data_IF_848350261022
#
_entry.id   IF_848350261022
#
_cell.length_a   1.000
_cell.length_b   1.000
_cell.length_c   1.000
_cell.angle_alpha   90.00
_cell.angle_beta   90.00
_cell.angle_gamma   90.00
#
_symmetry.space_group_name_H-M   'P 1'
#
loop_
_entity.id
_entity.type
_entity.pdbx_description
1 polymer ?
#
# COMPACT_ATOMS: atom_id res chain seq x y z
N UNK A 1 39.35 12.61 12.43
CA UNK A 1 38.10 13.24 13.76
C UNK A 1 37.36 13.90 13.13
N UNK A 2 36.10 13.47 12.20
CA UNK A 2 35.82 14.27 11.56
C UNK A 2 34.61 13.53 11.02
N UNK A 3 33.61 12.36 11.20
CA UNK A 3 32.34 11.91 10.29
C UNK A 3 31.34 11.39 11.50
N UNK A 4 31.89 11.42 12.62
CA UNK A 4 30.61 11.14 13.25
C UNK A 4 29.48 12.18 13.77
N UNK A 5 29.65 13.27 13.14
CA UNK A 5 29.09 14.47 13.74
C UNK A 5 27.79 14.72 12.63
N UNK A 6 27.87 14.23 11.47
CA UNK A 6 26.57 14.54 10.18
C UNK A 6 25.83 13.50 10.14
N UNK A 7 25.92 11.87 10.70
CA UNK A 7 25.07 11.59 10.97
C UNK A 7 23.94 11.63 12.17
N UNK A 8 24.14 12.35 13.50
CA UNK A 8 23.34 12.76 14.38
C UNK A 8 22.58 13.68 14.08
N UNK A 9 23.02 15.19 12.66
CA UNK A 9 22.01 16.00 12.75
C UNK A 9 21.54 15.68 11.74
N UNK A 10 21.07 14.45 10.94
CA UNK A 10 19.59 14.44 10.25
C UNK A 10 18.83 13.88 10.62
N UNK A 11 19.28 12.50 11.81
CA UNK A 11 18.17 11.64 12.61
C UNK A 11 17.51 12.72 13.31
N UNK A 12 17.83 13.72 13.91
CA UNK A 12 17.53 15.26 14.47
C UNK A 12 16.41 15.91 13.71
N UNK A 13 17.06 15.93 12.43
CA UNK A 13 16.01 16.62 11.56
C UNK A 13 14.48 16.22 11.51
N UNK A 14 14.39 14.92 11.53
CA UNK A 14 12.64 14.67 11.17
C UNK A 14 12.53 14.32 12.52
N UNK A 15 13.24 13.97 13.37
CA UNK A 15 12.13 14.31 14.87
C UNK A 15 12.03 15.46 15.69
N UNK A 16 12.62 16.65 14.81
CA UNK A 16 12.55 17.85 14.92
C UNK A 16 11.10 18.38 13.87
N UNK A 17 11.02 17.95 12.85
CA UNK A 17 9.86 18.53 11.96
C UNK A 17 8.03 18.35 12.58
N UNK A 18 8.38 17.18 13.91
CA UNK A 18 6.90 16.94 14.70
C UNK A 18 7.22 18.14 15.83
N UNK A 19 7.57 19.11 16.24
CA UNK A 19 8.02 20.01 17.40
C UNK A 19 7.75 21.79 16.59
N UNK A 20 7.91 21.87 15.70
CA UNK A 20 8.33 23.45 15.31
C UNK A 20 6.78 23.34 13.94
N UNK A 21 5.90 22.47 13.82
CA UNK A 21 4.80 22.71 13.51
C UNK A 21 3.84 23.39 13.95
N UNK A 22 3.64 23.09 15.18
CA UNK A 22 2.58 22.94 16.77
C UNK A 22 2.87 24.67 17.18
N UNK A 23 4.20 24.99 16.42
CA UNK A 23 4.24 26.51 16.80
C UNK A 23 3.36 27.30 16.49
N UNK A 24 3.69 27.50 15.21
CA UNK A 24 3.04 28.37 13.75
C UNK A 24 1.40 28.43 13.47
N UNK A 25 0.81 27.82 13.80
CA UNK A 25 -0.79 27.49 13.41
C UNK A 25 -1.33 27.77 14.78
N UNK A 26 -1.10 28.28 15.61
CA UNK A 26 -2.07 28.45 17.29
C UNK A 26 -3.08 30.34 16.54
N UNK A 27 -2.51 30.57 15.80
CA UNK A 27 -2.46 32.26 15.47
C UNK A 27 -3.69 32.24 14.52
N UNK A 28 -4.52 31.15 14.07
CA UNK A 28 -5.19 31.09 12.77
C UNK A 28 -6.51 30.69 12.83
N UNK A 29 -7.15 30.01 13.76
CA UNK A 29 -8.19 29.20 14.67
C UNK A 29 -8.92 29.80 16.31
N UNK A 30 -9.75 30.74 16.93
CA UNK A 30 -10.17 30.60 17.96
C UNK A 30 -10.58 29.94 18.93
N UNK A 31 -11.23 29.68 19.92
CA UNK A 31 -11.89 28.35 20.42
C UNK A 31 -13.30 27.84 19.87
N UNK A 32 -13.75 26.89 19.49
CA UNK A 32 -14.58 26.41 18.94
C UNK A 32 -15.77 26.75 20.45
N UNK A 33 -16.63 27.08 20.50
CA UNK A 33 -18.00 26.48 20.93
C UNK A 33 -18.58 25.32 21.04
N UNK A 34 -18.77 24.28 21.68
CA UNK A 34 -19.81 23.17 21.21
C UNK A 34 -21.19 23.52 21.42
N UNK A 35 -22.09 23.52 20.41
CA UNK A 35 -23.97 23.82 20.61
C UNK A 35 -24.36 22.66 19.74
N UNK A 36 -24.97 21.75 19.87
CA UNK A 36 -25.87 20.69 18.69
C UNK A 36 -26.99 21.54 18.15
N UNK A 37 -27.45 21.14 17.45
CA UNK A 37 -28.94 20.38 16.85
C UNK A 37 -29.01 19.91 15.84
N UNK A 38 -29.89 19.43 15.46
CA UNK A 38 -31.05 18.42 14.60
C UNK A 38 -30.41 17.78 13.32
N UNK A 39 -30.76 16.62 12.65
CA UNK A 39 -30.81 16.25 11.59
C UNK A 39 -32.42 16.20 11.12
N UNK A 40 -32.78 16.84 10.62
CA UNK A 40 -33.81 15.98 9.70
C UNK A 40 -33.96 15.20 8.82
N UNK A 41 -34.35 13.87 8.39
CA UNK A 41 -34.52 12.95 7.29
C UNK A 41 -35.27 13.62 6.32
N UNK A 42 -34.97 13.23 4.74
CA UNK A 42 -36.11 12.28 3.81
C UNK A 42 -35.31 11.47 3.05
N UNK A 43 -35.36 10.54 2.62
CA UNK A 43 -35.12 9.52 1.84
C UNK A 43 -35.66 9.67 0.14
N UNK A 44 -35.30 9.80 -0.84
CA UNK A 44 -35.92 9.23 -2.06
C UNK A 44 -34.69 8.60 -2.68
N UNK A 45 -35.30 6.99 -2.73
CA UNK A 45 -34.60 5.47 -3.21
C UNK A 45 -35.13 5.75 -5.09
N UNK A 46 -34.21 5.18 -5.63
CA UNK A 46 -33.67 4.54 -7.15
C UNK A 46 -33.41 3.69 -7.10
N UNK A 47 -34.03 2.33 -7.10
CA UNK A 47 -33.57 0.96 -7.48
C UNK A 47 -32.95 0.99 -9.19
N UNK A 48 -31.91 0.32 -9.70
CA UNK A 48 -32.33 0.31 -10.35
C UNK A 48 -31.01 -1.13 -10.51
N UNK A 49 -31.72 -2.09 -10.75
CA UNK A 49 -31.07 -3.62 -10.80
C UNK A 49 -30.33 -4.00 -12.16
N UNK A 50 -29.28 -4.92 -11.72
CA UNK A 50 -28.53 -5.21 -12.63
C UNK A 50 -27.30 -4.68 -13.07
N UNK A 51 -26.20 -4.70 -12.61
CA UNK A 51 -25.12 -4.88 -13.12
C UNK A 51 -24.20 -5.81 -12.03
N UNK A 52 -23.46 -7.20 -12.88
CA UNK A 52 -22.77 -8.09 -12.56
C UNK A 52 -21.76 -7.50 -11.96
N UNK A 53 -21.67 -7.66 -10.77
CA UNK A 53 -20.14 -7.24 -10.19
C UNK A 53 -18.99 -8.03 -10.57
N UNK A 54 -17.98 -7.81 -11.59
CA UNK A 54 -16.78 -8.69 -12.05
C UNK A 54 -15.93 -9.51 -11.05
N UNK A 55 -15.85 -10.61 -10.85
CA UNK A 55 -14.24 -10.72 -10.04
C UNK A 55 -13.31 -10.77 -10.66
N UNK A 56 -12.33 -9.85 -10.02
CA UNK A 56 -10.89 -9.52 -10.20
C UNK A 56 -10.53 -9.33 -11.63
N UNK A 57 -9.42 -8.45 -11.86
CA UNK A 57 -9.19 -7.94 -13.12
C UNK A 57 -8.76 -8.71 -14.45
N UNK A 58 -8.15 -10.12 -13.44
CA UNK A 58 -7.50 -11.38 -14.43
C UNK A 58 -8.90 -12.24 -15.12
N UNK A 59 -9.44 -12.07 -16.08
CA UNK A 59 -10.37 -12.52 -17.03
C UNK A 59 -9.29 -12.21 -17.99
N UNK A 60 -9.52 -13.84 -18.68
CA UNK A 60 -8.99 -14.93 -19.56
C UNK A 60 -8.14 -14.13 -21.05
N UNK A 61 -8.74 -13.17 -20.85
CA UNK A 61 -8.78 -12.19 -22.32
C UNK A 61 -7.18 -11.09 -22.58
N UNK A 62 -6.04 -11.59 -21.98
CA UNK A 62 -5.12 -10.82 -22.03
C UNK A 62 -4.54 -9.36 -21.43
N UNK A 63 -3.42 -8.94 -21.17
CA UNK A 63 -3.14 -7.44 -20.56
C UNK A 63 -3.54 -6.60 -21.51
N UNK A 64 -3.90 -5.13 -21.01
CA UNK A 64 -3.14 -4.41 -21.66
C UNK A 64 -2.32 -3.76 -22.26
N UNK A 65 -1.88 -3.13 -23.30
CA UNK A 65 -0.10 -3.38 -23.93
C UNK A 65 0.35 -2.68 -22.83
N UNK A 66 1.69 -2.53 -23.36
CA UNK A 66 2.65 -1.93 -22.22
C UNK A 66 2.54 -0.92 -22.01
N UNK A 67 2.67 -0.44 -20.83
CA UNK A 67 3.09 0.94 -21.00
C UNK A 67 3.90 1.37 -21.15
N UNK A 68 3.60 3.04 -21.67
CA UNK A 68 5.32 3.46 -22.22
C UNK A 68 5.92 4.04 -21.16
N UNK A 69 5.02 4.51 -20.42
CA UNK A 69 5.79 5.31 -18.72
C UNK A 69 5.25 3.96 -17.83
N UNK A 70 5.79 4.38 -16.33
CA UNK A 70 5.69 3.62 -15.49
C UNK A 70 6.94 2.31 -14.96
N UNK A 71 6.27 1.29 -14.15
CA UNK A 71 7.64 0.34 -13.54
C UNK A 71 7.38 -1.24 -14.04
N UNK A 72 6.48 -1.11 -15.10
CA UNK A 72 5.74 -2.28 -15.84
C UNK A 72 6.60 -2.61 -16.82
N UNK A 73 7.27 -4.10 -17.62
CA UNK A 73 8.01 -4.12 -18.78
C UNK A 73 7.15 -5.18 -18.76
N UNK A 74 6.83 -5.55 -20.12
CA UNK A 74 6.60 -7.06 -20.82
C UNK A 74 7.85 -7.02 -21.92
N UNK A 75 7.95 -8.66 -21.17
CA UNK A 75 8.83 -9.61 -21.93
C UNK A 75 8.91 -10.73 -22.78
N UNK A 76 8.25 -11.21 -23.90
CA UNK A 76 8.06 -12.52 -24.29
C UNK A 76 9.26 -12.86 -23.73
N UNK A 77 10.72 -12.75 -24.22
CA UNK A 77 11.50 -13.69 -23.87
C UNK A 77 13.03 -12.92 -23.71
N UNK A 78 13.73 -13.85 -22.69
CA UNK A 78 15.11 -12.68 -22.74
C UNK A 78 16.46 -13.46 -22.60
N UNK A 79 16.88 -13.88 -23.61
CA UNK A 79 17.64 -14.88 -23.74
C UNK A 79 18.97 -14.74 -24.69
N UNK A 80 20.15 -14.47 -23.71
CA UNK A 80 21.23 -15.06 -24.17
C UNK A 80 21.73 -13.29 -25.33
N UNK A 81 20.80 -12.41 -24.63
CA UNK A 81 21.00 -11.07 -25.38
C UNK A 81 23.27 -10.83 -25.40
N UNK A 82 23.09 -10.02 -26.56
CA UNK A 82 24.38 -9.88 -26.95
C UNK A 82 25.32 -8.66 -25.98
N UNK A 83 26.25 -8.11 -25.76
CA UNK A 83 26.96 -7.10 -24.08
C UNK A 83 26.12 -6.16 -24.29
N UNK A 84 25.81 -5.50 -25.70
CA UNK A 84 25.30 -4.32 -25.98
C UNK A 84 23.64 -4.56 -25.74
N UNK A 85 23.01 -5.23 -26.60
CA UNK A 85 21.54 -5.74 -25.92
C UNK A 85 21.38 -5.87 -24.40
N UNK A 86 22.15 -6.51 -23.97
CA UNK A 86 22.45 -6.74 -22.13
C UNK A 86 22.33 -5.01 -21.78
N UNK A 87 23.41 -4.51 -22.09
CA UNK A 87 23.45 -2.86 -21.64
C UNK A 87 22.15 -2.18 -22.10
N UNK A 88 21.63 -2.18 -22.82
CA UNK A 88 20.40 -1.77 -23.17
C UNK A 88 19.12 -2.23 -21.98
N UNK A 89 19.74 -3.03 -21.76
CA UNK A 89 18.05 -4.04 -20.97
C UNK A 89 18.40 -3.82 -19.35
N UNK A 90 19.83 -3.48 -19.19
CA UNK A 90 20.16 -3.20 -17.73
C UNK A 90 19.95 -1.46 -17.58
N UNK A 91 19.71 -0.43 -18.80
CA UNK A 91 19.78 0.89 -18.71
C UNK A 91 17.90 0.54 -18.44
N UNK A 92 17.19 -0.12 -19.24
CA UNK A 92 15.82 0.01 -19.16
C UNK A 92 15.53 -0.47 -17.90
N UNK A 93 16.08 -1.47 -17.23
CA UNK A 93 15.81 -1.75 -15.97
C UNK A 93 15.92 -1.06 -15.28
N UNK A 94 17.07 0.28 -14.94
CA UNK A 94 17.37 1.24 -13.85
C UNK A 94 16.19 2.12 -14.24
N UNK A 95 15.80 2.18 -15.43
CA UNK A 95 14.83 3.24 -15.18
C UNK A 95 13.97 3.11 -15.14
N UNK A 96 12.89 1.52 -15.40
CA UNK A 96 11.51 0.41 -14.78
C UNK A 96 11.65 0.78 -13.14
N UNK A 97 12.57 0.64 -12.75
CA UNK A 97 13.03 1.01 -10.99
C UNK A 97 12.67 2.69 -10.49
N UNK A 98 13.21 3.32 -10.81
CA UNK A 98 13.49 5.05 -10.61
C UNK A 98 11.47 4.89 -10.89
N UNK A 99 10.87 4.91 -11.73
CA UNK A 99 9.73 4.86 -12.30
C UNK A 99 8.79 4.45 -11.48
N UNK A 100 9.18 3.30 -10.68
CA UNK A 100 8.95 3.09 -9.34
C UNK A 100 9.18 2.82 -8.39
N UNK A 101 9.77 3.67 -7.72
CA UNK A 101 10.52 4.47 -6.86
C UNK A 101 11.15 3.18 -5.79
N UNK A 102 12.29 2.27 -6.70
CA UNK A 102 12.73 1.14 -6.34
C UNK A 102 11.97 -0.06 -6.72
N UNK A 103 10.83 -0.23 -6.97
CA UNK A 103 10.06 -1.59 -7.75
C UNK A 103 9.85 -1.78 -8.84
N UNK A 104 10.09 -2.97 -9.86
CA UNK A 104 9.84 -2.81 -11.04
C UNK A 104 8.96 -4.32 -11.10
N UNK A 105 8.33 -4.70 -12.19
CA UNK A 105 7.71 -5.67 -12.18
C UNK A 105 7.54 -6.02 -13.76
N UNK A 106 7.87 -7.32 -13.73
CA UNK A 106 8.49 -7.95 -15.31
C UNK A 106 7.56 -9.04 -15.68
N UNK A 107 6.90 -8.59 -17.04
CA UNK A 107 6.08 -10.02 -16.91
C UNK A 107 6.88 -10.79 -18.45
N UNK A 108 7.18 -12.33 -17.63
CA UNK A 108 8.24 -12.92 -19.31
C UNK A 108 6.85 -14.01 -19.27
N UNK A 109 7.01 -13.85 -20.45
CA UNK A 109 5.87 -14.81 -21.74
C UNK A 109 5.07 -13.58 -22.11
N UNK A 110 4.73 -11.97 -21.91
CA UNK A 110 4.24 -11.44 -22.77
C UNK A 110 4.46 -10.56 -24.00
N UNK A 111 3.94 -10.47 -24.57
CA UNK A 111 4.17 -9.58 -25.64
C UNK A 111 4.04 -8.12 -25.26
N UNK A 112 4.72 -6.94 -25.89
CA UNK A 112 4.30 -5.70 -25.66
C UNK A 112 2.77 -5.18 -26.01
N UNK A 113 1.73 -5.91 -26.80
CA UNK A 113 0.59 -5.52 -27.20
C UNK A 113 -0.50 -6.56 -25.66
N UNK A 114 0.61 -6.86 -24.83
CA UNK A 114 -0.51 -7.64 -23.63
C UNK A 114 -0.85 -9.22 -24.30
N UNK A 115 -0.07 -9.82 -25.15
CA UNK A 115 -0.69 -11.12 -25.72
C UNK A 115 0.10 -12.03 -24.68
N UNK A 116 -0.52 -12.89 -24.03
CA UNK A 116 0.05 -13.79 -23.15
C UNK A 116 0.57 -15.51 -23.71
N UNK A 117 1.60 -14.95 -24.90
CA UNK A 117 2.04 -16.04 -25.20
C UNK A 117 2.68 -17.19 -25.23
N UNK A 118 3.27 -17.06 -23.45
CA UNK A 118 3.48 -17.66 -22.82
C UNK A 118 5.50 -18.18 -23.39
N UNK A 119 6.38 -18.47 -22.54
CA UNK A 119 7.60 -19.52 -22.67
C UNK A 119 7.55 -20.67 -23.00
N UNK A 120 8.73 -21.78 -23.34
CA UNK A 120 8.91 -22.98 -22.55
C UNK A 120 9.90 -23.25 -21.54
N UNK A 121 9.80 -24.15 -20.32
CA UNK A 121 10.30 -24.20 -19.55
C UNK A 121 11.74 -23.59 -19.71
N UNK A 122 12.00 -24.22 -20.71
CA UNK A 122 13.91 -24.32 -21.02
C UNK A 122 14.21 -22.72 -21.23
N UNK A 123 13.31 -21.32 -22.29
CA UNK A 123 13.36 -20.82 -22.36
C UNK A 123 12.98 -19.06 -21.15
N UNK A 124 12.28 -20.02 -20.48
CA UNK A 124 11.80 -19.28 -18.90
C UNK A 124 13.11 -19.34 -17.98
N UNK A 125 13.65 -20.42 -17.99
CA UNK A 125 14.83 -20.59 -16.89
C UNK A 125 16.02 -19.80 -17.57
N UNK A 126 15.99 -19.66 -19.13
CA UNK A 126 17.37 -18.56 -19.29
C UNK A 126 16.66 -17.59 -19.62
N UNK A 127 15.32 -16.73 -19.89
CA UNK A 127 14.96 -15.43 -19.20
C UNK A 127 15.24 -15.25 -18.14
N UNK A 128 14.94 -16.05 -16.84
CA UNK A 128 15.44 -15.56 -15.53
C UNK A 128 16.55 -15.39 -15.09
N UNK A 129 17.78 -16.30 -15.80
CA UNK A 129 19.67 -16.37 -15.95
C UNK A 129 19.60 -14.90 -16.46
N UNK A 130 19.32 -13.80 -17.45
CA UNK A 130 19.46 -13.04 -17.92
C UNK A 130 18.91 -12.02 -17.27
N UNK A 131 17.18 -11.82 -16.21
CA UNK A 131 17.05 -10.77 -15.39
C UNK A 131 17.56 -10.64 -14.41
N UNK A 132 18.48 -12.08 -13.58
CA UNK A 132 19.52 -12.41 -12.46
C UNK A 132 20.34 -11.43 -13.05
N UNK A 133 21.51 -11.52 -14.02
CA UNK A 133 22.12 -10.65 -14.20
C UNK A 133 22.18 -8.91 -14.43
N UNK A 134 20.88 -8.95 -15.57
CA UNK A 134 20.70 -7.68 -15.04
C UNK A 134 20.26 -6.83 -13.65
N UNK A 135 19.33 -7.79 -12.93
CA UNK A 135 18.94 -7.47 -11.21
C UNK A 135 20.82 -7.10 -10.37
N UNK A 136 21.21 -8.10 -10.48
CA UNK A 136 22.79 -7.86 -10.09
C UNK A 136 23.63 -6.67 -10.26
N UNK A 137 23.85 -6.99 -11.43
CA UNK A 137 24.91 -5.13 -12.34
C UNK A 137 24.19 -4.13 -11.94
N UNK A 138 22.55 -3.74 -11.25
CA UNK A 138 21.78 -2.72 -10.66
C UNK A 138 22.20 -3.01 -9.16
N UNK A 139 22.56 -3.72 -8.30
CA UNK A 139 22.38 -4.09 -7.00
C UNK A 139 20.75 -4.46 -6.41
N UNK A 140 19.89 -4.85 -7.20
CA UNK A 140 18.84 -5.28 -7.26
C UNK A 140 18.55 -7.01 -7.27
N UNK A 141 17.62 -7.01 -6.15
CA UNK A 141 17.10 -8.53 -6.09
C UNK A 141 15.70 -8.57 -6.80
N UNK A 142 15.30 -9.65 -7.25
CA UNK A 142 14.32 -10.34 -7.96
C UNK A 142 13.65 -11.61 -6.87
N UNK A 143 12.75 -11.34 -7.51
CA UNK A 143 11.37 -12.27 -6.60
C UNK A 143 10.50 -13.02 -7.96
N UNK A 144 9.87 -13.93 -7.56
CA UNK A 144 8.92 -14.61 -8.66
C UNK A 144 7.79 -14.19 -7.89
N UNK A 145 6.51 -13.75 -8.10
CA UNK A 145 5.41 -13.27 -7.45
C UNK A 145 4.76 -14.30 -7.67
N UNK A 146 4.48 -14.66 -9.35
CA UNK A 146 3.64 -15.70 -9.91
C UNK A 146 3.74 -16.15 -10.89
N UNK A 147 3.58 -17.91 -11.21
CA UNK A 147 3.92 -18.44 -12.06
C UNK A 147 2.68 -18.71 -12.91
N UNK A 148 2.30 -19.06 -14.04
CA UNK A 148 1.18 -19.26 -14.34
C UNK A 148 1.66 -20.42 -15.95
N UNK A 149 0.86 -21.13 -15.69
CA UNK A 149 0.72 -22.06 -17.20
C UNK A 149 -0.23 -22.00 -18.26
N UNK A 150 0.17 -21.98 -19.45
CA UNK A 150 -0.67 -21.49 -20.10
C UNK A 150 -1.22 -22.67 -21.42
N UNK A 151 -1.72 -22.50 -22.41
CA UNK A 151 -1.74 -23.55 -23.30
C UNK A 151 -0.15 -23.87 -24.04
N UNK A 152 -0.54 -25.41 -24.37
CA UNK A 152 0.84 -26.20 -24.56
C UNK A 152 1.87 -26.06 -24.11
N UNK A 153 1.57 -26.36 -22.32
CA UNK A 153 2.84 -26.46 -21.48
C UNK A 153 4.19 -24.84 -22.08
N UNK A 154 3.33 -23.80 -22.08
CA UNK A 154 4.33 -22.39 -22.06
C UNK A 154 3.64 -21.75 -20.45
N UNK A 155 4.88 -20.93 -20.22
CA UNK A 155 4.88 -20.25 -19.02
C UNK A 155 4.67 -18.91 -19.23
N UNK A 156 4.42 -18.25 -18.12
CA UNK A 156 4.14 -16.77 -18.19
C UNK A 156 4.67 -16.23 -16.76
N UNK A 157 5.45 -15.67 -16.03
CA UNK A 157 5.71 -15.49 -14.81
C UNK A 157 5.99 -13.75 -14.86
N UNK A 158 5.48 -13.49 -13.64
CA UNK A 158 5.70 -11.87 -13.21
C UNK A 158 6.86 -11.51 -12.19
N UNK A 159 7.58 -11.06 -12.26
CA UNK A 159 8.87 -11.21 -11.35
C UNK A 159 8.77 -9.50 -11.05
N UNK A 160 9.01 -9.57 -9.60
CA UNK A 160 9.16 -8.42 -9.01
C UNK A 160 10.91 -7.68 -8.83
N UNK A 161 11.36 -6.77 -9.18
CA UNK A 161 12.53 -6.77 -9.16
C UNK A 161 12.42 -5.29 -8.14
N UNK A 162 13.48 -5.52 -6.88
CA UNK A 162 13.80 -4.11 -6.21
C UNK A 162 15.02 -4.35 -6.11
N UNK A 163 14.66 -2.34 -5.80
CA UNK A 163 16.04 -1.76 -5.22
C UNK A 163 15.79 -0.99 -4.19
N UNK A 164 16.52 -1.08 -3.39
CA UNK A 164 16.53 0.24 -2.35
C UNK A 164 17.20 1.34 -2.90
N UNK A 165 16.66 2.64 -3.07
CA UNK A 165 17.47 3.52 -3.19
C UNK A 165 18.29 4.20 -2.53
N UNK A 166 19.68 4.64 -3.13
CA UNK A 166 20.96 4.52 -2.97
C UNK A 166 21.18 5.63 -1.51
N UNK A 167 19.94 6.33 -1.66
CA UNK A 167 19.60 7.63 -0.53
C UNK A 167 18.66 7.00 0.78
N UNK A 168 18.37 5.57 0.27
CA UNK A 168 17.11 5.34 1.38
C UNK A 168 17.48 4.03 2.32
N UNK A 169 17.28 3.91 3.03
CA UNK A 169 17.63 2.28 4.01
C UNK A 169 16.42 1.28 3.56
N UNK A 170 15.46 1.87 3.11
CA UNK A 170 14.20 0.92 2.93
C UNK A 170 12.75 1.72 2.15
N UNK A 171 12.62 1.05 1.22
CA UNK A 171 11.23 1.57 0.19
C UNK A 171 9.88 1.74 1.44
N UNK A 172 9.52 3.32 1.53
CA UNK A 172 8.56 3.73 2.27
C UNK A 172 7.02 3.66 1.89
N UNK A 173 5.94 2.82 2.04
CA UNK A 173 4.83 3.35 1.26
C UNK A 173 3.72 3.44 2.05
N UNK A 174 3.00 4.48 2.41
CA UNK A 174 2.25 5.12 3.07
C UNK A 174 1.03 4.87 2.67
N UNK A 175 -0.28 4.07 3.71
CA UNK A 175 -1.42 4.08 2.98
C UNK A 175 -2.22 4.47 4.29
N UNK A 176 -3.24 5.84 3.84
CA UNK A 176 -4.32 6.08 4.87
C UNK A 176 -5.42 5.85 5.25
N UNK A 177 -5.43 5.22 6.07
CA UNK A 177 -6.80 4.27 6.18
C UNK A 177 -8.02 4.98 6.62
N UNK A 178 -8.85 4.85 5.77
CA UNK A 178 -10.33 5.72 5.71
C UNK A 178 -11.53 4.38 5.85
N UNK A 179 -12.53 5.50 6.45
CA UNK A 179 -13.43 4.66 6.10
C UNK A 179 -14.72 4.79 8.05
N UNK A 180 -15.87 4.39 8.19
CA UNK A 180 -16.63 4.58 8.76
C UNK A 180 -16.64 4.04 10.39
N UNK A 181 -17.26 4.75 11.51
CA UNK A 181 -17.46 3.70 12.36
C UNK A 181 -17.46 2.15 12.32
N UNK A 182 -16.96 1.65 12.86
CA UNK A 182 -16.91 0.16 12.94
C UNK A 182 -16.90 -0.75 11.38
N UNK A 183 -16.21 -0.07 10.55
CA UNK A 183 -15.93 -0.42 9.19
C UNK A 183 -14.53 -1.56 9.45
N UNK A 184 -14.01 -1.57 10.71
CA UNK A 184 -12.78 -1.87 11.19
C UNK A 184 -11.43 -2.08 10.64
N UNK A 185 -11.14 -0.31 10.16
CA UNK A 185 -9.78 -0.15 10.21
C UNK A 185 -9.08 -0.65 11.18
N UNK A 186 -9.21 -0.52 12.20
CA UNK A 186 -7.93 -0.15 13.78
C UNK A 186 -8.14 -1.79 13.69
N UNK A 187 -8.87 -2.45 13.27
CA UNK A 187 -9.02 -4.31 13.87
C UNK A 187 -7.87 -5.09 12.79
N UNK A 188 -8.21 -3.92 11.25
CA UNK A 188 -7.65 -4.52 10.32
C UNK A 188 -6.01 -4.12 9.98
N UNK A 189 -5.63 -3.35 10.66
CA UNK A 189 -4.55 -3.16 10.65
C UNK A 189 -3.97 -3.40 11.74
N UNK A 190 -4.32 -3.80 13.03
CA UNK A 190 -3.74 -4.56 14.37
C UNK A 190 -3.88 -6.30 14.09
N UNK A 191 -4.62 -6.89 12.80
CA UNK A 191 -4.29 -7.85 12.32
C UNK A 191 -3.08 -7.91 11.39
N UNK A 192 -2.83 -7.02 10.77
CA UNK A 192 -1.75 -7.15 9.98
C UNK A 192 -0.51 -6.77 10.21
N UNK A 193 -0.56 -5.88 11.42
CA UNK A 193 0.95 -5.56 12.25
C UNK A 193 1.38 -6.00 13.21
N UNK A 194 0.36 -7.37 14.01
CA UNK A 194 0.55 -7.89 15.29
C UNK A 194 0.13 -9.57 14.66
N UNK A 195 0.13 -10.02 13.35
CA UNK A 195 0.05 -11.21 12.85
C UNK A 195 -1.29 -11.87 13.79
N UNK A 196 -2.00 -11.24 14.87
CA UNK A 196 -3.33 -12.09 15.72
C UNK A 196 -4.85 -11.84 15.12
N UNK A 197 -5.23 -13.07 14.90
CA UNK A 197 -6.37 -12.73 14.46
C UNK A 197 -7.47 -11.83 15.09
N UNK A 198 -8.35 -10.58 15.09
CA UNK A 198 -9.51 -9.60 16.06
C UNK A 198 -10.31 -11.22 15.99
N UNK A 199 -10.87 -10.31 17.35
CA UNK A 199 -12.00 -11.76 17.90
C UNK A 199 -13.72 -11.43 17.58
N UNK A 200 -13.48 -10.39 16.63
CA UNK A 200 -15.05 -10.20 16.55
C UNK A 200 -15.08 -8.73 17.67
N UNK A 201 -14.65 -8.46 18.91
CA UNK A 201 -14.53 -7.48 19.59
C UNK A 201 -13.94 -6.56 19.53
N UNK A 202 -13.19 -6.41 18.59
CA UNK A 202 -12.10 -5.24 18.48
C UNK A 202 -10.73 -5.97 19.26
N UNK A 203 -9.95 -6.75 19.96
CA UNK A 203 -9.20 -7.37 20.66
C UNK A 203 -7.88 -7.05 19.36
N UNK A 204 -7.59 -6.95 18.50
CA UNK A 204 -6.82 -6.48 17.39
C UNK A 204 -6.46 -5.01 17.77
N UNK A 205 -7.23 -4.55 17.60
CA UNK A 205 -7.48 -2.61 17.66
C UNK A 205 -6.50 -2.00 18.98
N UNK A 206 -6.77 -2.94 19.85
CA UNK A 206 -6.71 -2.33 21.48
C UNK A 206 -4.76 -2.19 21.16
N UNK A 207 -4.06 -2.78 20.35
CA UNK A 207 -2.86 -2.93 20.18
C UNK A 207 -2.23 -1.13 19.70
N UNK A 208 -3.29 -0.62 19.08
CA UNK A 208 -3.11 0.71 18.36
C UNK A 208 -4.13 1.78 19.13
N UNK A 209 -4.59 1.64 20.21
CA UNK A 209 -4.93 2.68 21.15
C UNK A 209 -3.95 3.22 22.03
N UNK A 210 -3.73 5.06 21.61
CA UNK A 210 -3.00 5.51 22.45
C UNK A 210 -3.22 6.34 23.44
N UNK A 211 -4.75 6.26 23.86
CA UNK A 211 -5.18 7.06 24.78
C UNK A 211 -6.54 6.43 25.62
N UNK A 212 -6.09 6.62 27.03
CA UNK A 212 -7.11 6.06 28.05
C UNK A 212 -8.02 5.89 27.27
N UNK A 213 -8.99 7.15 26.70
CA UNK A 213 -10.48 7.14 26.26
C UNK A 213 -10.44 6.40 25.08
N UNK A 214 -10.14 6.39 24.23
CA UNK A 214 -9.47 5.36 23.55
C UNK A 214 -10.47 4.11 23.84
N UNK A 215 -9.37 3.07 25.11
CA UNK A 215 -9.50 2.20 25.46
C UNK A 215 -10.69 2.17 26.26
N UNK A 216 -11.16 3.01 26.95
CA UNK A 216 -12.72 3.36 27.78
C UNK A 216 -13.67 3.17 26.38
N UNK A 217 -13.54 3.74 25.93
CA UNK A 217 -15.06 4.37 24.62
C UNK A 217 -14.84 2.91 23.75
N UNK A 218 -13.31 2.39 23.52
CA UNK A 218 -13.17 1.19 22.29
C UNK A 218 -13.44 2.03 20.65
N UNK A 219 -13.10 3.40 20.51
CA UNK A 219 -13.28 4.45 19.50
C UNK A 219 -11.65 5.08 19.44
N UNK A 220 -11.35 5.06 18.03
CA UNK A 220 -10.20 5.97 17.69
C UNK A 220 -10.42 7.51 17.75
N UNK A 221 -9.46 8.08 18.28
CA UNK A 221 -9.50 9.85 18.41
C UNK A 221 -8.33 10.26 17.85
N UNK A 222 -7.32 9.35 17.58
CA UNK A 222 -6.19 10.16 17.34
C UNK A 222 -5.66 9.72 16.05
N UNK A 223 -4.67 10.21 15.05
CA UNK A 223 -3.57 9.22 14.19
C UNK A 223 -2.65 8.55 14.73
N UNK A 224 -3.11 7.02 14.07
CA UNK A 224 -2.35 6.18 15.07
C UNK A 224 -1.39 5.95 13.60
N UNK A 225 -0.29 5.60 14.34
CA UNK A 225 0.86 5.09 12.88
C UNK A 225 1.44 3.90 13.28
N UNK A 226 1.22 2.86 12.17
CA UNK A 226 2.16 1.33 12.27
C UNK A 226 3.04 0.60 11.66
N UNK A 227 3.57 -0.13 11.52
CA UNK A 227 4.38 -0.62 10.37
C UNK A 227 4.45 -1.99 10.42
N UNK A 228 4.33 -1.79 8.81
CA UNK A 228 5.01 -3.82 8.61
C UNK A 228 5.84 -3.51 7.16
N UNK A 229 6.84 -4.15 8.31
CA UNK A 229 7.86 -4.49 7.26
C UNK A 229 8.00 -5.72 6.04
N UNK A 230 9.00 -5.58 4.79
CA UNK A 230 8.97 -6.78 4.37
C UNK A 230 10.18 -7.08 3.89
N UNK A 231 10.79 -8.30 3.68
CA UNK A 231 12.48 -8.60 3.63
C UNK A 231 12.73 -8.53 2.11
N UNK A 232 13.65 -8.77 1.27
CA UNK A 232 14.01 -9.00 0.05
C UNK A 232 13.49 -10.29 -0.79
N UNK A 233 13.16 -11.11 0.49
CA UNK A 233 12.69 -12.18 0.34
C UNK A 233 10.94 -12.04 -0.12
N UNK A 234 10.42 -11.53 0.31
CA UNK A 234 9.20 -10.68 0.63
C UNK A 234 8.14 -11.02 1.45
N UNK A 235 9.65 -11.68 2.46
CA UNK A 235 8.64 -12.18 4.19
C UNK A 235 8.24 -11.05 4.80
N UNK A 236 6.58 -11.14 5.89
CA UNK A 236 6.30 -10.30 6.51
C UNK A 236 7.61 -9.79 7.87
N UNK A 237 7.78 -8.55 8.23
CA UNK A 237 8.26 -8.54 9.36
C UNK A 237 7.62 -7.36 10.56
N UNK A 238 6.66 -7.79 11.80
CA UNK A 238 5.93 -7.67 12.20
C UNK A 238 5.94 -7.27 13.74
N UNK A 239 5.41 -6.80 14.57
CA UNK A 239 5.46 -6.66 15.82
C UNK A 239 4.87 -8.42 16.75
N UNK A 240 4.73 -9.36 15.92
CA UNK A 240 4.48 -10.34 16.75
C UNK A 240 5.50 -11.11 16.56
N UNK A 241 6.71 -10.80 15.21
CA UNK A 241 7.79 -11.38 15.63
C UNK A 241 8.90 -10.37 16.46
N UNK A 242 8.74 -8.86 16.20
CA UNK A 242 9.91 -7.93 16.63
C UNK A 242 9.27 -6.94 17.70
N UNK A 243 9.60 -6.18 18.82
CA UNK A 243 9.33 -5.63 19.80
C UNK A 243 8.87 -4.11 19.75
N UNK A 244 9.90 -3.18 18.68
CA UNK A 244 10.16 -2.11 18.41
C UNK A 244 9.72 -1.99 17.14
N UNK A 245 9.55 -0.71 16.86
CA UNK A 245 10.05 -0.29 15.17
C UNK A 245 10.97 0.05 14.92
N UNK A 246 12.13 -0.08 15.43
CA UNK A 246 13.49 0.31 14.87
C UNK A 246 13.72 -1.00 14.44
N UNK A 247 13.29 -2.61 15.37
CA UNK A 247 14.21 -3.70 14.64
C UNK A 247 13.33 -3.97 13.01
N UNK A 248 11.92 -3.75 13.31
CA UNK A 248 11.62 -3.97 11.67
C UNK A 248 11.95 -3.19 11.02
N UNK A 249 12.08 -2.00 10.92
CA UNK A 249 13.20 -0.94 9.88
C UNK A 249 14.32 -1.46 9.41
N UNK A 250 15.50 -1.76 10.64
CA UNK A 250 16.38 -2.11 10.68
C UNK A 250 16.27 -3.71 9.71
N UNK A 251 15.65 -4.87 9.30
CA UNK A 251 15.67 -6.11 8.96
C UNK A 251 14.55 -5.64 7.66
N UNK A 252 14.28 -4.41 7.11
CA UNK A 252 13.49 -4.61 6.28
C UNK A 252 14.01 -3.77 4.64
N UNK A 253 13.75 -4.29 3.85
CA UNK A 253 13.96 -3.57 2.61
C UNK A 253 12.82 -2.82 2.10
N UNK A 254 11.55 -3.29 2.56
CA UNK A 254 10.17 -2.02 2.02
C UNK A 254 9.47 -2.64 3.61
N UNK A 255 8.93 -0.98 3.94
CA UNK A 255 8.05 -0.79 4.95
C UNK A 255 6.64 -0.14 4.52
N UNK A 256 5.24 -0.78 4.78
CA UNK A 256 4.37 0.19 4.56
C UNK A 256 3.50 0.49 5.49
N UNK A 257 3.56 2.00 5.95
CA UNK A 257 3.04 2.46 7.08
C UNK A 257 1.65 2.76 6.75
N UNK A 258 1.00 2.21 7.45
CA UNK A 258 -0.57 2.40 7.76
C UNK A 258 -0.70 4.14 8.85
N UNK A 259 -1.37 4.76 8.37
CA UNK A 259 -2.19 5.86 9.03
C UNK A 259 -3.80 5.59 9.60
N UNK A 260 -4.07 5.09 10.66
CA UNK A 260 -5.31 4.90 11.20
C UNK A 260 -5.99 6.27 11.30
N UNK A 261 -6.83 6.74 10.49
CA UNK A 261 -7.47 8.35 10.76
C UNK A 261 -9.05 7.59 11.22
N UNK A 262 -9.06 8.48 11.86
CA UNK A 262 -10.33 8.55 13.11
C UNK A 262 -11.98 8.63 11.90
N UNK A 263 -12.38 7.68 12.06
CA UNK A 263 -13.94 7.47 11.42
C UNK A 263 -15.11 8.31 11.33
N UNK A 264 -15.22 8.79 12.65
CA UNK A 264 -16.40 9.48 13.11
C UNK A 264 -16.31 11.14 12.28
N UNK A 265 -17.44 11.64 12.03
CA UNK A 265 -17.63 12.93 11.26
C UNK A 265 -16.91 14.04 12.00
N UNK A 266 -17.34 13.99 13.56
CA UNK A 266 -16.67 15.12 14.45
C UNK A 266 -14.74 15.10 14.36
N UNK A 267 -14.32 14.17 13.23
CA UNK A 267 -12.89 14.32 13.22
C UNK A 267 -12.46 14.68 11.80
N UNK A 268 -13.51 14.93 11.16
CA UNK A 268 -13.45 15.07 9.51
C UNK A 268 -12.10 16.19 9.73
N UNK A 269 -11.60 17.09 10.43
CA UNK A 269 -10.54 17.70 10.30
C UNK A 269 -8.82 17.17 10.53
N UNK A 270 -9.20 16.17 11.39
CA UNK A 270 -7.83 15.18 11.75
C UNK A 270 -7.67 14.22 10.45
N UNK A 271 -9.02 13.80 9.92
CA UNK A 271 -8.57 12.87 8.69
C UNK A 271 -8.05 13.89 7.56
N UNK A 272 -8.59 14.39 7.20
CA UNK A 272 -8.06 15.79 6.07
C UNK A 272 -6.71 15.95 6.21
N UNK A 273 -6.15 16.10 7.68
CA UNK A 273 -5.16 16.72 8.09
C UNK A 273 -4.14 15.93 7.82
N UNK A 274 -4.40 14.31 8.18
CA UNK A 274 -3.74 12.75 8.24
C UNK A 274 -3.16 12.52 6.42
N UNK A 275 -4.05 12.70 6.09
CA UNK A 275 -4.24 12.39 4.24
C UNK A 275 -3.37 13.82 3.56
N UNK A 276 -3.29 15.21 4.35
CA UNK A 276 -2.51 16.18 3.28
C UNK A 276 -0.80 16.05 4.07
N UNK A 277 -0.98 16.15 5.10
CA UNK A 277 0.31 16.34 6.07
C UNK A 277 1.25 15.14 6.06
N UNK A 278 0.76 13.69 6.17
CA UNK A 278 1.73 12.58 5.98
C UNK A 278 1.83 12.37 4.60
N UNK A 279 1.55 12.76 3.46
CA UNK A 279 1.50 12.24 2.08
C UNK A 279 1.07 11.01 1.70
N UNK A 280 0.28 10.44 1.60
CA UNK A 280 -0.19 9.02 1.59
C UNK A 280 0.03 9.17 0.04
N UNK A 281 0.64 7.95 0.37
CA UNK A 281 0.55 7.37 -1.49
C UNK A 281 -1.00 6.73 -2.04
N UNK A 282 -1.40 6.52 -0.48
CA UNK A 282 -2.68 5.41 -1.53
C UNK A 282 -3.44 5.44 0.19
N UNK A 283 -4.46 5.76 -0.39
CA UNK A 283 -5.76 5.63 0.49
C UNK A 283 -6.29 4.02 0.51
N UNK A 284 -6.61 3.55 1.35
CA UNK A 284 -7.51 2.35 1.70
C UNK A 284 -8.63 2.78 2.23
N UNK A 285 -9.89 2.42 1.22
CA UNK A 285 -11.16 2.61 1.80
C UNK A 285 -11.72 1.65 2.69
N UNK A 286 -11.80 1.42 3.63
CA UNK A 286 -12.42 0.46 4.57
C UNK A 286 -13.81 -0.02 4.21
N UNK A 287 -14.35 -0.83 4.14
CA UNK A 287 -16.10 -0.78 3.67
C UNK A 287 -16.54 -2.17 4.29
N UNK A 288 -17.90 -1.61 5.15
CA UNK A 288 -18.38 -2.98 6.44
C UNK A 288 -19.18 -3.42 5.00
N UNK A 289 -19.07 -4.72 4.92
CA UNK A 289 -19.61 -5.86 3.83
C UNK A 289 -21.52 -6.21 4.45
N UNK A 290 -21.72 -5.95 5.45
CA UNK A 290 -23.35 -6.35 5.96
C UNK A 290 -23.72 -4.92 5.77
N UNK A 291 -22.79 -3.51 6.12
CA UNK A 291 -23.72 -2.35 5.60
C UNK A 291 -23.49 -1.61 4.26
N UNK A 292 -24.36 -0.93 3.71
CA UNK A 292 -24.45 -0.49 2.76
C UNK A 292 -23.49 0.97 2.42
N UNK A 293 -23.34 1.80 1.58
CA UNK A 293 -22.12 2.95 1.42
C UNK A 293 -22.62 4.29 2.20
N UNK A 294 -23.10 4.42 3.29
CA UNK A 294 -23.11 5.44 3.85
C UNK A 294 -22.60 6.84 3.92
N UNK A 295 -23.01 7.43 4.28
CA UNK A 295 -22.66 9.09 3.85
C UNK A 295 -21.10 9.10 4.18
N UNK A 296 -20.63 9.06 5.40
CA UNK A 296 -19.75 9.50 5.69
C UNK A 296 -18.69 8.34 5.23
N UNK A 297 -18.47 7.34 4.02
CA UNK A 297 -17.81 6.58 3.48
C UNK A 297 -17.62 7.32 2.14
N UNK A 298 -18.81 8.17 1.48
CA UNK A 298 -18.40 8.94 0.31
C UNK A 298 -17.90 9.73 0.89
N UNK A 299 -18.30 10.63 1.50
CA UNK A 299 -17.37 11.59 2.43
C UNK A 299 -15.72 11.72 2.21
N UNK A 300 -15.48 10.52 2.88
CA UNK A 300 -14.16 10.14 3.20
C UNK A 300 -13.42 9.77 1.65
N UNK A 301 -14.36 8.94 0.95
CA UNK A 301 -13.85 8.89 -0.34
C UNK A 301 -13.41 10.32 -1.18
N UNK A 302 -14.68 11.37 -1.09
CA UNK A 302 -14.26 12.24 -1.63
C UNK A 302 -12.87 13.12 -0.87
N UNK A 303 -12.56 13.35 -0.04
CA UNK A 303 -11.43 13.90 0.66
C UNK A 303 -10.53 13.15 -0.35
N UNK A 304 -9.99 11.83 -0.34
CA UNK A 304 -8.78 11.08 -1.12
C UNK A 304 -9.10 11.97 -2.24
N UNK A 305 -9.75 11.36 -3.06
CA UNK A 305 -10.11 12.19 -4.40
C UNK A 305 -9.49 13.43 -4.72
N UNK A 306 -10.59 14.50 -3.98
CA UNK A 306 -10.06 15.93 -3.80
C UNK A 306 -8.39 16.28 -3.80
N UNK A 307 -7.59 15.36 -2.60
CA UNK A 307 -6.44 15.38 -2.57
C UNK A 307 -5.68 14.19 -3.71
N UNK A 308 -6.12 14.01 -4.67
CA UNK A 308 -5.23 13.50 -5.37
C UNK A 308 -4.84 12.44 -5.01
N UNK A 309 -4.94 11.53 -4.02
CA UNK A 309 -4.61 10.71 -3.44
C UNK A 309 -5.23 9.20 -3.99
N UNK A 310 -4.65 8.41 -4.64
CA UNK A 310 -5.28 6.77 -5.36
C UNK A 310 -5.80 5.95 -4.35
N UNK A 311 -7.06 5.78 -4.67
CA UNK A 311 -8.12 4.78 -3.56
C UNK A 311 -8.04 3.40 -3.98
N UNK A 312 -8.09 2.31 -3.19
CA UNK A 312 -8.26 1.53 -3.32
C UNK A 312 -9.11 0.63 -2.02
N UNK A 313 -10.22 -0.08 -2.62
CA UNK A 313 -11.30 -0.13 -1.43
C UNK A 313 -10.75 -1.62 -0.82
N UNK A 314 -11.38 -1.97 0.25
CA UNK A 314 -11.54 -3.12 0.76
C UNK A 314 -12.80 -3.34 1.68
N UNK A 315 -13.41 -4.30 1.31
CA UNK A 315 -14.73 -5.09 1.61
C UNK A 315 -14.09 -5.84 3.06
N UNK A 316 -14.30 -5.25 4.04
CA UNK A 316 -14.41 -6.32 5.34
C UNK A 316 -15.74 -6.71 5.50
N UNK A 317 -15.90 -7.60 6.61
CA UNK A 317 -16.69 -8.37 7.69
C UNK A 317 -17.14 -8.98 6.49
N UNK A 318 -17.07 -9.91 5.43
CA UNK A 318 -17.66 -11.14 4.58
C UNK A 318 -18.01 -11.64 4.90
N UNK A 319 -17.74 -12.60 6.30
CA UNK A 319 -17.64 -13.54 7.05
C UNK A 319 -19.37 -13.50 7.49
N UNK A 320 -19.67 -12.29 7.82
CA UNK A 320 -20.95 -12.38 8.39
C UNK A 320 -21.73 -12.00 7.20
N UNK A 321 -22.01 -11.68 5.96
CA UNK A 321 -22.56 -11.98 4.78
C UNK A 321 -23.19 -13.18 4.54
N UNK A 322 -24.64 -13.66 4.41
CA UNK A 322 -24.96 -15.07 3.86
C UNK A 322 -24.73 -15.08 2.35
N UNK A 323 -24.48 -16.68 1.86
CA UNK A 323 -24.41 -17.06 0.66
C UNK A 323 -25.78 -16.49 -0.39
N UNK A 324 -25.20 -15.73 -1.08
CA UNK A 324 -26.01 -15.18 -2.20
C UNK A 324 -26.55 -16.35 -2.92
#
# INVERSE_FOLDING_TARGET
MSNQDSISNKTKSQCNYNNNVDKHVSSLFGPVDDNDDDYNDNNDYYDDENEQVPRSPFVLAGLPPEPQDGNIEYKLKLIDPNPDRLQHLITQMNWRLKEGHGEALYEIGVEDCGTLSGVSHEELQASLVTLRKMADSLHASITILFERKVENDRHIVEVLVRKVPDDQHFIDLRVAVLGTVDSGKSSLIGVCTYGELDNGHGRARLNLFRHVHEIQSGRTSSIAHEILGFNDSGESIDYGTYRTPREICDRSTKIITFADLAGHTKYVRTTIFGLSAHAADFAMLCVDAPSSVVDTTREHFSYAITLDVPVFVVINKIDLCSKA
#
